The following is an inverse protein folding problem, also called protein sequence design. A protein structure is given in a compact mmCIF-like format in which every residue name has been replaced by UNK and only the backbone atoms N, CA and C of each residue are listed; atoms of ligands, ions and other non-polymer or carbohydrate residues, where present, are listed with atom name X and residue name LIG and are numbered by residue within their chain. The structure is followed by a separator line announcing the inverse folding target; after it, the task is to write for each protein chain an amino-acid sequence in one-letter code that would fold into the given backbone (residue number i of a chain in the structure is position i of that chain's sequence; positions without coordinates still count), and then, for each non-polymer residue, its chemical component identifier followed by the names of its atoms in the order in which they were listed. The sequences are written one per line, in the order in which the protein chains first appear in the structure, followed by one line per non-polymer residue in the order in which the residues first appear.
data_IF_699944494811
#
_entry.id   IF_699944494811
#
_cell.length_a   1.000
_cell.length_b   1.000
_cell.length_c   1.000
_cell.angle_alpha   90.00
_cell.angle_beta   90.00
_cell.angle_gamma   90.00
#
_symmetry.space_group_name_H-M   'P 1'
#
loop_
_entity.id
_entity.type
_entity.pdbx_description
1 polymer ?
#
# COMPACT_ATOMS: atom_id res chain seq x y z
N UNK A 1 -13.26 18.13 -12.01
CA UNK A 1 -12.24 18.01 -10.05
C UNK A 1 -12.02 16.51 -9.75
N UNK A 2 -10.79 16.41 -10.27
CA UNK A 2 -10.19 14.67 -9.84
C UNK A 2 -9.83 14.67 -8.32
N UNK A 3 -10.36 14.04 -7.68
CA UNK A 3 -10.17 13.55 -6.16
C UNK A 3 -8.86 12.77 -6.70
N UNK A 4 -7.78 13.50 -7.00
CA UNK A 4 -6.16 12.29 -7.25
C UNK A 4 -5.79 11.70 -6.05
N UNK A 5 -5.90 10.25 -6.55
CA UNK A 5 -5.63 9.53 -5.40
C UNK A 5 -4.83 9.49 -4.50
N UNK A 6 -5.02 9.83 -2.80
CA UNK A 6 -3.84 10.46 -1.94
C UNK A 6 -2.94 9.55 -1.27
N UNK A 7 -2.86 8.27 -1.66
CA UNK A 7 -1.93 7.76 -1.48
C UNK A 7 -2.04 6.38 -2.29
N UNK A 8 -0.44 6.66 -3.23
CA UNK A 8 -0.38 5.41 -4.08
C UNK A 8 1.08 4.60 -3.72
N UNK A 9 0.80 3.05 -3.44
CA UNK A 9 1.75 2.53 -3.30
C UNK A 9 2.05 1.91 -4.36
N UNK A 10 3.73 1.73 -5.26
CA UNK A 10 4.61 0.89 -5.98
C UNK A 10 5.05 -0.32 -5.67
N UNK A 11 4.73 -1.35 -5.67
CA UNK A 11 5.49 -2.24 -5.43
C UNK A 11 6.42 -2.75 -7.12
N UNK A 12 7.21 -2.68 -6.91
CA UNK A 12 8.98 -3.04 -7.63
C UNK A 12 9.90 -4.09 -7.72
N UNK A 13 10.03 -4.79 -8.27
CA UNK A 13 11.03 -5.56 -8.43
C UNK A 13 12.31 -4.88 -9.09
N UNK A 14 13.11 -4.35 -8.56
CA UNK A 14 14.52 -3.99 -9.15
C UNK A 14 15.98 -4.65 -8.83
N UNK A 15 16.83 -4.56 -9.50
CA UNK A 15 18.10 -5.40 -9.70
C UNK A 15 17.89 -6.46 -8.75
N UNK A 16 17.11 -7.08 -8.44
CA UNK A 16 17.09 -8.86 -7.83
C UNK A 16 16.61 -8.33 -5.90
N UNK A 17 16.06 -7.41 -5.93
CA UNK A 17 15.25 -6.48 -4.35
C UNK A 17 14.14 -6.10 -4.73
N UNK A 18 12.87 -6.22 -4.01
CA UNK A 18 12.01 -5.24 -3.66
C UNK A 18 12.62 -4.07 -3.41
N UNK A 19 11.22 -3.16 -3.91
CA UNK A 19 11.10 -1.32 -3.72
C UNK A 19 9.49 -1.44 -3.34
N UNK A 20 9.27 -0.85 -2.68
CA UNK A 20 8.11 -0.27 -2.45
C UNK A 20 8.34 1.43 -2.40
N UNK A 21 7.45 1.93 -3.46
CA UNK A 21 7.22 3.58 -2.81
C UNK A 21 6.17 4.57 -2.83
N UNK A 22 5.87 5.18 -2.34
CA UNK A 22 4.46 5.67 -2.28
C UNK A 22 5.07 7.64 -3.13
N UNK A 23 3.99 8.24 -3.23
CA UNK A 23 3.93 9.53 -3.73
C UNK A 23 4.82 10.45 -3.19
N UNK A 24 5.04 9.81 -1.49
CA UNK A 24 6.11 10.85 -0.71
C UNK A 24 7.47 10.48 -0.92
N UNK A 25 7.89 9.15 -1.74
CA UNK A 25 9.27 8.49 -2.33
C UNK A 25 9.68 8.24 -0.54
N UNK A 26 9.00 8.09 0.43
CA UNK A 26 9.39 7.04 1.74
C UNK A 26 10.54 6.03 1.50
N UNK A 27 11.63 6.05 2.20
CA UNK A 27 12.94 5.03 1.58
C UNK A 27 12.01 3.42 2.01
N UNK A 28 11.89 2.38 1.32
CA UNK A 28 11.58 1.22 1.89
C UNK A 28 13.11 0.99 1.98
N UNK A 29 13.03 -0.23 2.92
CA UNK A 29 14.40 -1.26 3.19
C UNK A 29 13.97 -2.60 3.55
N UNK A 30 14.00 -3.26 2.59
CA UNK A 30 14.24 -5.13 2.14
C UNK A 30 13.69 -5.78 3.56
N UNK A 31 14.78 -5.56 4.75
CA UNK A 31 14.80 -5.73 5.88
C UNK A 31 13.80 -5.85 7.07
N UNK A 32 13.66 -4.65 6.64
CA UNK A 32 12.06 -3.94 7.81
C UNK A 32 11.45 -3.06 7.10
N UNK A 33 10.30 -4.27 6.17
CA UNK A 33 9.19 -3.15 5.64
C UNK A 33 8.50 -3.05 6.23
N UNK A 34 7.82 -3.46 7.39
CA UNK A 34 7.21 -3.02 8.79
C UNK A 34 7.49 -1.12 9.34
N UNK A 35 8.46 -0.58 8.56
CA UNK A 35 9.11 0.58 9.07
C UNK A 35 8.74 1.32 7.74
N UNK A 36 8.02 0.67 6.86
CA UNK A 36 8.18 1.39 5.22
C UNK A 36 6.30 2.12 6.03
N UNK A 37 6.05 3.39 6.04
CA UNK A 37 4.90 3.93 6.68
C UNK A 37 4.20 4.92 5.35
N UNK A 38 3.10 4.79 4.42
CA UNK A 38 2.55 5.25 3.91
C UNK A 38 1.61 6.14 4.35
N UNK A 39 1.76 7.60 4.40
CA UNK A 39 0.66 8.65 5.02
C UNK A 39 -0.82 8.59 3.68
N UNK A 40 -1.86 8.70 4.74
CA UNK A 40 -3.24 9.00 4.20
C UNK A 40 -3.94 9.86 4.43
N UNK A 41 -4.27 11.06 3.77
CA UNK A 41 -5.44 12.02 4.28
C UNK A 41 -6.53 11.12 4.73
N UNK A 42 -7.31 11.76 6.11
CA UNK A 42 -8.70 11.28 6.06
C UNK A 42 -9.77 11.38 5.07
N UNK A 43 -10.98 10.90 4.93
CA UNK A 43 -11.65 10.49 3.76
C UNK A 43 -11.24 10.28 2.00
N UNK A 44 -9.43 10.05 2.40
CA UNK A 44 -8.90 9.78 1.05
C UNK A 44 -9.23 8.69 0.50
N UNK A 45 -8.11 7.39 -0.12
CA UNK A 45 -7.91 6.47 -1.04
C UNK A 45 -6.64 6.29 -0.62
N UNK A 46 -6.40 4.80 -0.49
CA UNK A 46 -4.86 4.38 -0.62
C UNK A 46 -5.17 3.47 -2.05
N UNK A 47 -4.10 3.33 -2.37
CA UNK A 47 -4.02 2.23 -3.70
C UNK A 47 -2.60 1.71 -3.61
N UNK A 48 -2.88 0.34 -4.12
CA UNK A 48 -1.63 -0.56 -4.44
C UNK A 48 -1.76 -0.87 -6.51
N UNK A 49 -0.62 -1.13 -6.72
CA UNK A 49 0.03 -1.17 -8.42
C UNK A 49 1.15 -2.31 -8.40
N UNK A 50 1.12 -2.65 -9.43
CA UNK A 50 2.36 -3.86 -9.75
C UNK A 50 3.29 -2.67 -10.66
N UNK A 51 4.70 -2.19 -9.94
CA UNK A 51 5.73 -1.31 -10.82
C UNK A 51 6.48 -2.42 -11.58
N UNK A 52 7.61 -2.07 -11.86
CA UNK A 52 8.46 -2.65 -13.10
C UNK A 52 8.84 -4.33 -12.08
N UNK A 53 9.15 -5.22 -12.64
CA UNK A 53 9.46 -6.09 -12.46
C UNK A 53 8.91 -7.26 -11.25
N UNK A 54 7.75 -6.70 -11.46
CA UNK A 54 6.00 -7.21 -10.58
C UNK A 54 5.21 -7.84 -11.41
N UNK A 55 5.15 -9.36 -11.81
CA UNK A 55 4.03 -9.77 -12.42
C UNK A 55 2.23 -9.42 -12.01
N UNK A 56 2.23 -9.92 -11.15
CA UNK A 56 0.78 -9.27 -9.97
C UNK A 56 1.32 -9.38 -8.53
N UNK A 57 -0.07 -8.45 -8.42
CA UNK A 57 -0.77 -8.58 -6.81
C UNK A 57 -1.48 -9.19 -6.70
N UNK A 58 -1.79 -10.42 -5.95
CA UNK A 58 -2.90 -11.60 -5.79
C UNK A 58 -3.19 -11.02 -4.79
N UNK A 59 -2.96 -10.42 -3.50
CA UNK A 59 -3.51 -9.95 -2.22
C UNK A 59 -2.92 -8.71 -1.61
N UNK A 60 -3.72 -7.75 -1.77
CA UNK A 60 -3.87 -6.63 -0.16
C UNK A 60 -4.66 -7.17 0.92
N UNK A 61 -3.79 -7.38 1.89
CA UNK A 61 -4.77 -7.77 3.18
C UNK A 61 -4.22 -6.93 4.24
N UNK A 62 -5.46 -6.49 5.05
CA UNK A 62 -5.06 -5.69 6.07
C UNK A 62 -5.25 -6.87 7.63
N UNK A 63 -4.18 -6.64 7.89
CA UNK A 63 -3.94 -7.49 9.24
C UNK A 63 -4.59 -6.86 10.96
N UNK A 64 -4.53 -5.50 11.27
CA UNK A 64 -4.88 -4.74 12.26
C UNK A 64 -5.80 -3.27 11.20
N UNK A 65 -6.16 -2.42 12.44
CA UNK A 65 -6.82 -1.80 12.00
C UNK A 65 -7.65 -1.45 11.06
N UNK A 66 -8.45 -1.87 10.76
CA UNK A 66 -9.17 -2.27 9.65
C UNK A 66 -10.75 -1.28 9.91
N UNK A 67 -10.82 -0.89 11.21
CA UNK A 67 -11.71 0.56 11.27
C UNK A 67 -11.10 1.78 10.94
N UNK A 68 -9.75 1.81 10.49
CA UNK A 68 -9.50 3.35 9.76
C UNK A 68 -10.09 3.01 8.09
N UNK A 69 -10.47 1.64 7.49
CA UNK A 69 -10.97 1.67 6.14
C UNK A 69 -12.55 1.72 6.12
N UNK A 70 -13.07 2.90 5.93
CA UNK A 70 -14.35 3.12 5.35
C UNK A 70 -15.15 1.48 4.17
N UNK A 71 -13.78 0.93 3.35
CA UNK A 71 -13.68 0.23 2.31
C UNK A 71 -12.54 -0.60 2.55
N UNK A 72 -12.23 -1.48 2.68
CA UNK A 72 -11.63 -2.64 2.44
C UNK A 72 -10.88 -2.57 1.26
N UNK A 73 -9.51 -3.31 1.36
CA UNK A 73 -8.58 -2.98 0.11
C UNK A 73 -9.21 -4.29 -0.61
N UNK A 74 -9.70 -4.04 -2.33
CA UNK A 74 -10.12 -4.60 -3.21
C UNK A 74 -9.35 -4.27 -4.62
N UNK A 75 -9.66 -5.38 -5.51
CA UNK A 75 -8.90 -5.70 -6.79
C UNK A 75 -9.87 -4.91 -7.53
N UNK A 76 -9.31 -3.89 -8.69
CA UNK A 76 -10.58 -3.46 -9.53
C UNK A 76 -9.19 -3.31 -11.08
N UNK A 77 -9.20 -4.49 -12.31
CA UNK A 77 -8.56 -4.10 -13.27
C UNK A 77 -6.76 -3.60 -13.13
N UNK A 78 -6.19 -4.61 -12.75
CA UNK A 78 -5.29 -4.57 -11.87
C UNK A 78 -4.32 -3.82 -10.91
N UNK A 79 -5.37 -3.00 -10.25
CA UNK A 79 -4.89 -1.89 -9.15
C UNK A 79 -5.79 -2.49 -8.00
N UNK A 80 -5.38 -2.04 -6.80
CA UNK A 80 -6.01 -2.50 -5.40
C UNK A 80 -6.51 -1.43 -4.99
N UNK A 81 -7.33 -1.11 -4.51
CA UNK A 81 -8.03 0.37 -4.36
C UNK A 81 -8.90 0.41 -2.47
N UNK A 82 -8.44 1.20 -2.00
CA UNK A 82 -9.41 1.44 -0.54
C UNK A 82 -10.09 2.73 -0.40
N UNK A 83 -11.03 2.73 0.35
CA UNK A 83 -11.52 3.99 0.91
C UNK A 83 -10.92 4.38 2.47
N UNK A 84 -10.39 5.40 2.61
CA UNK A 84 -10.27 5.35 4.37
C UNK A 84 -11.61 6.40 4.50
N UNK A 85 -11.81 6.20 5.92
CA UNK A 85 -12.87 6.65 6.74
C UNK A 85 -12.70 8.19 7.22
N UNK A 86 -13.35 8.72 7.95
CA UNK A 86 -13.30 10.02 8.34
C UNK A 86 -12.62 9.99 9.77
N UNK A 87 -11.39 9.66 9.44
CA UNK A 87 -10.68 9.73 10.81
C UNK A 87 -9.91 10.60 11.38
N UNK A 88 -9.36 11.30 12.31
CA UNK A 88 -8.35 12.47 12.77
C UNK A 88 -7.29 11.50 12.73
N UNK A 89 -7.59 10.27 13.08
CA UNK A 89 -5.73 9.84 12.83
C UNK A 89 -6.04 7.92 12.82
N UNK A 90 -5.41 7.47 12.90
CA UNK A 90 -5.37 5.76 12.99
C UNK A 90 -4.08 5.12 12.23
N UNK A 91 -3.67 3.88 12.17
CA UNK A 91 -2.50 3.28 12.09
C UNK A 91 -3.15 1.58 11.28
N UNK A 92 -3.20 1.70 10.52
CA UNK A 92 -3.53 0.47 9.57
C UNK A 92 -2.01 -0.49 9.18
N UNK A 93 -1.98 -2.15 9.85
CA UNK A 93 -1.07 -2.79 9.34
C UNK A 93 -1.50 -3.58 8.45
N UNK A 94 -0.93 -3.51 7.19
CA UNK A 94 -1.65 -4.60 5.88
C UNK A 94 -0.38 -5.60 5.10
N UNK A 95 -0.60 -6.50 4.66
CA UNK A 95 0.31 -7.67 3.96
C UNK A 95 0.10 -6.97 2.55
N UNK A 96 0.73 -6.85 1.74
CA UNK A 96 1.13 -7.12 0.36
C UNK A 96 1.59 -8.30 -0.13
N UNK A 97 1.10 -9.49 -0.63
CA UNK A 97 1.47 -10.85 -1.65
C UNK A 97 1.93 -10.40 -3.19
N UNK A 98 3.10 -10.61 -3.78
CA UNK A 98 2.87 -9.92 -4.87
C UNK A 98 3.76 -11.36 -5.74
N UNK A 99 3.84 -11.52 -6.70
CA UNK A 99 4.78 -12.48 -7.94
C UNK A 99 5.62 -12.05 -8.80
N UNK A 100 6.89 -11.77 -8.08
CA UNK A 100 7.89 -11.25 -9.54
C UNK A 100 8.15 -11.45 -11.01
N UNK A 101 8.36 -11.27 -12.12
CA UNK A 101 8.40 -11.12 -13.46
C UNK A 101 8.88 -12.44 -13.20
N UNK A 102 8.63 -13.94 -14.29
CA UNK A 102 9.70 -14.68 -14.38
C UNK A 102 9.66 -16.00 -13.24
N UNK A 103 8.79 -15.17 -12.19
CA UNK A 103 8.50 -16.07 -11.03
C UNK A 103 7.33 -16.82 -11.08
N UNK A 104 7.04 -17.66 -10.17
CA UNK A 104 5.76 -18.17 -9.78
C UNK A 104 5.68 -18.20 -8.28
N UNK A 105 6.52 -17.76 -7.61
CA UNK A 105 6.39 -17.65 -6.35
C UNK A 105 5.83 -16.73 -5.59
N UNK A 106 5.52 -16.67 -4.51
CA UNK A 106 4.24 -15.58 -3.93
C UNK A 106 5.26 -15.05 -2.77
N UNK A 107 5.53 -13.66 -2.69
CA UNK A 107 6.46 -13.36 -1.39
C UNK A 107 5.14 -12.13 -0.64
N UNK A 108 5.18 -12.29 0.93
CA UNK A 108 4.57 -11.39 1.25
C UNK A 108 5.39 -10.47 1.90
N UNK A 109 4.73 -9.25 2.38
CA UNK A 109 5.66 -7.57 3.04
C UNK A 109 4.65 -7.26 3.39
N UNK A 110 4.73 -6.45 5.14
CA UNK A 110 3.63 -6.24 5.66
C UNK A 110 3.95 -4.89 6.46
N UNK A 111 3.97 -3.99 5.28
CA UNK A 111 3.97 -2.17 5.46
C UNK A 111 2.79 -1.72 6.19
N UNK A 112 3.23 -0.43 6.66
CA UNK A 112 2.15 0.60 7.39
C UNK A 112 1.13 1.86 6.91
N UNK A 113 -0.11 1.72 6.72
CA UNK A 113 -0.54 2.43 6.41
C UNK A 113 -0.69 3.46 7.69
N UNK A 114 -1.03 4.69 7.50
CA UNK A 114 -1.45 5.64 8.71
C UNK A 114 -2.27 7.33 7.93
N UNK A 115 -3.72 7.12 9.07
CA UNK A 115 -4.07 8.38 8.94
C UNK A 115 -3.03 9.87 9.22
N UNK A 116 -2.74 10.44 8.65
CA UNK A 116 -2.08 11.85 8.28
C UNK A 116 -3.31 12.82 9.19
N UNK A 117 -3.72 13.24 10.27
CA UNK A 117 -4.56 14.12 11.10
C UNK A 117 -4.31 15.42 10.34
N UNK A 118 -5.87 16.38 10.31
CA UNK A 118 -5.43 17.55 9.95
C UNK A 118 -4.42 18.04 10.96
N UNK A 119 -3.20 18.52 10.36
CA UNK A 119 -1.79 19.14 11.41
C UNK A 119 -2.79 20.42 12.38
N UNK A 120 -2.86 20.36 13.61
CA UNK A 120 -2.72 21.06 14.42
C UNK A 120 -2.13 22.64 13.95
#
# INVERSE_FOLDING_TARGET
MSVKENAVITVSYENGQLVLSDNEGSPFDPKHPEKFTTKVKSNGKAGWKAGEGISSLPLIKVDSGEDIFKKLPYEKKGVWESKIDNKQSGEAKYSITYIAEGSTEQVTVDPVLKIEGPGD
#
